data_IF_502092229518
#
_entry.id   IF_502092229518
#
_cell.length_a   1.000
_cell.length_b   1.000
_cell.length_c   1.000
_cell.angle_alpha   90.00
_cell.angle_beta   90.00
_cell.angle_gamma   90.00
#
_symmetry.space_group_name_H-M   'P 1'
#
loop_
_entity.id
_entity.type
_entity.pdbx_description
1 polymer ?
#
# COMPACT_ATOMS: atom_id res chain seq x y z
N UNK A 1 13.18 69.60 33.52
CA UNK A 1 13.22 68.52 32.23
C UNK A 1 12.50 67.83 32.57
N UNK A 2 11.38 67.61 31.65
CA UNK A 2 10.72 66.68 31.69
C UNK A 2 11.27 65.03 30.54
N UNK A 3 10.93 64.04 31.23
CA UNK A 3 12.01 62.56 30.28
C UNK A 3 10.84 62.42 29.14
N UNK A 4 10.69 62.46 27.40
CA UNK A 4 10.04 62.06 26.57
C UNK A 4 10.67 61.14 26.65
N UNK A 5 9.14 60.24 27.04
CA UNK A 5 9.34 58.37 26.37
C UNK A 5 8.84 58.48 25.03
N UNK A 6 9.79 57.85 24.48
CA UNK A 6 9.51 57.90 22.64
C UNK A 6 9.06 56.45 22.66
N UNK A 7 7.82 56.22 22.30
CA UNK A 7 6.97 55.39 22.34
C UNK A 7 7.43 54.63 21.00
N UNK A 8 8.48 53.51 20.76
CA UNK A 8 9.05 53.12 19.57
C UNK A 8 7.73 52.64 19.22
N UNK A 9 7.26 52.50 17.51
CA UNK A 9 6.57 52.03 16.86
C UNK A 9 6.85 50.59 17.06
N UNK A 10 5.91 49.53 17.56
CA UNK A 10 5.70 48.27 17.65
C UNK A 10 6.04 47.90 16.05
N UNK A 11 6.82 46.94 16.35
CA UNK A 11 7.14 45.97 15.09
C UNK A 11 5.77 45.74 14.50
N UNK A 12 5.40 45.57 13.17
CA UNK A 12 4.40 45.01 12.90
C UNK A 12 3.92 42.89 13.35
N UNK A 13 3.09 42.69 13.86
CA UNK A 13 2.85 41.25 14.20
C UNK A 13 3.59 40.46 12.87
N UNK A 14 4.37 39.85 13.30
CA UNK A 14 5.09 38.70 12.13
C UNK A 14 3.68 37.47 12.02
N UNK A 15 3.56 37.99 10.79
CA UNK A 15 2.15 36.64 10.40
C UNK A 15 2.83 35.20 11.21
N UNK A 16 2.00 34.67 12.08
CA UNK A 16 1.80 33.47 12.81
C UNK A 16 1.57 32.34 11.73
N UNK A 17 2.40 31.77 11.38
CA UNK A 17 2.23 30.56 10.51
C UNK A 17 1.24 29.71 11.09
N UNK A 18 0.16 29.01 10.82
CA UNK A 18 -0.50 28.10 11.14
C UNK A 18 0.04 26.71 10.81
N UNK A 19 0.18 26.35 12.28
CA UNK A 19 1.47 24.91 12.38
C UNK A 19 0.39 23.52 11.72
N UNK A 20 -0.72 23.96 11.15
CA UNK A 20 -1.55 22.55 11.12
C UNK A 20 -1.32 22.88 9.73
N UNK A 21 -1.77 23.74 9.07
CA UNK A 21 -1.55 24.23 7.49
C UNK A 21 -0.62 23.86 7.08
N UNK A 22 1.36 24.43 7.72
CA UNK A 22 2.54 23.64 6.98
C UNK A 22 2.70 22.26 7.55
N UNK A 23 1.94 20.94 8.90
CA UNK A 23 2.32 19.96 8.94
C UNK A 23 1.14 19.56 8.04
N UNK A 24 -0.32 19.92 7.46
CA UNK A 24 -0.92 19.11 6.21
C UNK A 24 -0.22 19.47 5.08
N UNK A 25 0.65 20.33 4.64
CA UNK A 25 1.21 20.90 3.59
C UNK A 25 2.69 19.83 3.55
N UNK A 26 3.49 19.63 4.59
CA UNK A 26 4.32 18.56 4.05
C UNK A 26 3.65 17.05 4.54
N UNK A 27 2.90 16.64 5.39
CA UNK A 27 2.41 15.67 5.27
C UNK A 27 2.02 15.34 3.42
N UNK A 28 1.37 15.81 2.83
CA UNK A 28 0.94 16.14 1.53
C UNK A 28 2.20 15.66 1.10
N UNK A 29 3.19 16.19 1.18
CA UNK A 29 4.55 16.00 -0.19
C UNK A 29 5.22 15.13 0.48
N UNK A 30 5.15 14.22 2.09
CA UNK A 30 5.59 13.20 2.33
C UNK A 30 4.94 12.28 1.14
N UNK A 31 3.92 12.00 1.81
CA UNK A 31 2.70 10.77 1.11
C UNK A 31 3.38 10.97 -0.69
N UNK A 32 3.30 11.85 -1.52
CA UNK A 32 3.81 11.84 -2.71
C UNK A 32 5.06 11.37 -2.71
N UNK A 33 5.94 11.66 -2.28
CA UNK A 33 7.20 10.82 -2.21
C UNK A 33 6.97 9.90 -1.59
N UNK A 34 6.59 9.70 -0.88
CA UNK A 34 6.32 8.12 -0.91
C UNK A 34 5.82 6.87 -1.63
N UNK A 35 4.63 7.26 -1.99
CA UNK A 35 4.02 6.64 -3.25
C UNK A 35 4.82 6.44 -4.29
N UNK A 36 5.50 7.55 -4.75
CA UNK A 36 6.16 7.83 -5.97
C UNK A 36 7.19 7.06 -5.79
N UNK A 37 7.99 6.62 -4.92
CA UNK A 37 9.27 6.46 -4.05
C UNK A 37 8.42 4.53 -4.53
N UNK A 38 7.92 4.20 -3.99
CA UNK A 38 6.93 2.59 -3.83
C UNK A 38 7.09 2.42 -5.57
N UNK A 39 6.30 3.21 -6.25
CA UNK A 39 5.80 3.18 -7.42
C UNK A 39 6.89 3.06 -8.23
N UNK A 40 7.83 3.59 -8.19
CA UNK A 40 8.78 3.49 -9.19
C UNK A 40 10.19 2.30 -8.74
N UNK A 41 10.13 2.17 -7.32
CA UNK A 41 10.89 0.92 -6.75
C UNK A 41 10.52 -0.26 -7.05
N UNK A 42 9.15 -0.57 -7.10
CA UNK A 42 8.24 -1.62 -6.63
C UNK A 42 8.89 -2.48 -5.11
N UNK A 43 9.95 -2.11 -4.71
CA UNK A 43 9.80 -1.90 -3.29
C UNK A 43 8.75 -1.25 -2.09
N UNK A 44 7.99 -2.25 -1.56
CA UNK A 44 7.83 -1.86 -0.22
C UNK A 44 8.58 -1.27 1.00
N UNK A 45 9.09 -0.24 0.25
CA UNK A 45 10.46 0.27 1.10
C UNK A 45 9.41 0.90 2.40
N UNK A 46 9.66 0.00 3.65
CA UNK A 46 9.03 0.44 5.00
C UNK A 46 9.75 1.56 5.65
N UNK A 47 9.68 2.41 4.88
CA UNK A 47 10.31 3.85 5.37
C UNK A 47 9.68 3.62 6.64
N UNK A 48 11.40 4.19 7.29
CA UNK A 48 10.44 4.04 9.24
C UNK A 48 9.30 5.06 9.64
N UNK A 49 8.55 4.98 9.55
CA UNK A 49 6.96 5.62 9.60
C UNK A 49 8.10 6.76 11.05
N UNK A 50 8.64 6.55 12.07
CA UNK A 50 10.00 7.18 12.62
C UNK A 50 10.24 8.79 11.39
N UNK A 51 11.02 8.29 10.18
CA UNK A 51 11.26 9.99 9.75
C UNK A 51 10.14 10.80 9.29
N UNK A 52 9.06 10.40 8.97
CA UNK A 52 7.77 10.93 9.04
C UNK A 52 7.75 11.66 10.28
N UNK A 53 7.72 11.29 11.26
CA UNK A 53 7.11 11.59 12.34
C UNK A 53 8.58 13.28 12.87
N UNK A 54 9.88 12.50 12.69
CA UNK A 54 10.64 13.69 12.77
C UNK A 54 10.48 14.79 11.98
N UNK A 55 10.20 14.71 10.43
CA UNK A 55 10.26 15.58 10.02
C UNK A 55 8.79 16.35 10.08
N UNK A 56 7.93 15.96 10.55
CA UNK A 56 6.57 16.46 10.54
C UNK A 56 6.58 17.34 12.33
N UNK A 57 7.32 16.87 12.86
CA UNK A 57 7.74 17.10 14.47
C UNK A 57 8.40 18.69 14.36
N UNK A 58 9.78 18.55 13.45
CA UNK A 58 10.28 19.83 12.98
C UNK A 58 9.36 20.60 12.40
N UNK A 59 8.57 20.47 11.50
CA UNK A 59 8.09 21.16 10.70
C UNK A 59 6.84 22.09 11.64
N UNK A 60 6.42 21.71 12.38
CA UNK A 60 5.02 22.46 13.51
C UNK A 60 6.03 22.80 14.34
N UNK A 61 6.77 22.10 14.93
CA UNK A 61 7.69 22.87 15.80
C UNK A 61 8.44 24.56 15.82
N UNK A 62 8.75 24.17 14.24
CA UNK A 62 9.56 25.85 13.83
C UNK A 62 8.01 26.72 13.69
N UNK A 63 7.07 26.39 13.10
CA UNK A 63 5.82 27.43 13.11
C UNK A 63 4.93 27.42 13.85
N UNK A 64 4.53 26.42 15.04
CA UNK A 64 4.01 27.15 16.12
C UNK A 64 4.86 28.40 17.37
N UNK A 65 5.57 28.97 16.96
CA UNK A 65 6.54 29.88 17.86
C UNK A 65 5.59 30.19 18.83
N UNK A 66 5.88 30.36 20.11
CA UNK A 66 6.37 29.07 21.14
C UNK A 66 6.06 27.62 20.59
N UNK A 67 6.53 26.28 20.66
CA UNK A 67 5.64 25.18 20.22
C UNK A 67 5.61 24.59 22.42
N UNK A 68 4.15 24.13 22.17
CA UNK A 68 3.94 23.73 23.33
C UNK A 68 3.75 21.88 23.40
N UNK A 69 3.32 21.64 24.41
CA UNK A 69 2.23 20.46 24.56
C UNK A 69 1.09 19.44 23.10
N UNK A 70 0.91 21.02 23.06
CA UNK A 70 -0.27 21.13 21.65
C UNK A 70 0.05 20.75 20.92
N UNK A 71 0.99 21.65 20.03
CA UNK A 71 2.05 21.40 19.26
C UNK A 71 2.86 19.86 18.55
N UNK A 72 2.77 19.38 19.69
CA UNK A 72 3.73 18.21 19.98
C UNK A 72 2.11 16.98 19.93
N UNK A 73 0.83 17.61 20.18
CA UNK A 73 0.28 16.36 20.30
C UNK A 73 -0.93 16.46 18.66
N UNK A 74 -0.64 17.78 17.95
CA UNK A 74 -0.99 17.73 16.57
C UNK A 74 -0.20 16.99 15.88
N UNK A 75 1.39 17.64 15.99
CA UNK A 75 2.59 16.22 15.45
C UNK A 75 2.16 14.80 15.15
N UNK A 76 2.28 14.71 16.65
CA UNK A 76 1.75 12.97 16.45
C UNK A 76 0.16 12.23 16.05
N UNK A 77 -0.37 13.19 15.96
CA UNK A 77 -1.71 13.36 15.03
C UNK A 77 -1.76 13.04 13.46
N UNK A 78 -1.01 13.71 13.25
CA UNK A 78 -0.35 14.30 11.80
C UNK A 78 0.23 13.21 11.48
N UNK A 79 0.56 12.67 12.05
CA UNK A 79 1.88 11.74 11.30
C UNK A 79 1.29 10.16 11.24
N UNK A 80 0.40 10.11 12.30
CA UNK A 80 -0.53 8.96 11.91
C UNK A 80 -1.61 9.04 11.22
N UNK A 81 -2.03 10.09 10.95
CA UNK A 81 -2.77 10.87 9.53
C UNK A 81 -2.26 10.53 8.24
N UNK A 82 -1.15 10.91 8.27
CA UNK A 82 0.12 11.14 7.51
C UNK A 82 0.43 9.97 6.88
N UNK A 83 0.68 8.90 7.75
CA UNK A 83 0.68 7.18 7.35
C UNK A 83 -0.37 6.63 6.85
N UNK A 84 -1.07 6.42 7.57
CA UNK A 84 -2.44 6.36 7.27
C UNK A 84 -3.14 6.41 5.53
N UNK A 85 -2.99 7.92 5.64
CA UNK A 85 -3.58 7.90 4.12
C UNK A 85 -2.21 7.55 3.06
N UNK A 86 -0.97 7.84 3.50
CA UNK A 86 0.15 7.30 2.64
C UNK A 86 -0.17 5.66 2.28
N UNK A 87 -0.62 4.60 3.07
CA UNK A 87 -1.00 3.32 2.98
C UNK A 87 -2.27 3.35 2.01
N UNK A 88 -3.17 4.18 2.02
CA UNK A 88 -4.29 3.93 1.76
C UNK A 88 -4.16 4.55 -0.25
N UNK A 89 -3.75 5.88 -0.10
CA UNK A 89 -3.10 6.26 -1.87
C UNK A 89 -2.31 5.00 -2.24
N UNK A 90 -1.52 4.32 -1.26
CA UNK A 90 -0.32 3.30 -1.56
C UNK A 90 -1.49 2.20 -2.45
N UNK A 91 -2.51 1.63 -1.95
CA UNK A 91 -2.98 0.50 -2.36
C UNK A 91 -4.08 1.20 -3.68
N UNK A 92 -5.06 2.14 -3.38
CA UNK A 92 -5.17 2.87 -4.57
C UNK A 92 -4.44 3.07 -5.98
N UNK A 93 -3.12 2.80 -5.83
CA UNK A 93 -2.48 4.14 -6.83
C UNK A 93 -1.41 2.97 -7.03
N UNK A 94 -0.78 2.72 -6.61
CA UNK A 94 0.68 1.81 -6.48
C UNK A 94 0.45 0.27 -6.52
N UNK A 95 -0.29 -0.51 -5.84
CA UNK A 95 -0.52 -1.79 -5.73
C UNK A 95 -0.78 -2.45 -7.09
N UNK A 96 -2.18 -1.72 -7.17
CA UNK A 96 -2.82 -2.42 -8.53
C UNK A 96 -1.82 -2.58 -9.68
N UNK A 97 -0.85 -1.60 -10.23
CA UNK A 97 0.14 -1.71 -11.09
C UNK A 97 1.19 -2.91 -10.90
N UNK A 98 1.71 -2.94 -9.68
CA UNK A 98 3.10 -3.53 -9.02
C UNK A 98 2.58 -4.96 -8.99
N UNK A 99 0.85 -5.28 -8.74
CA UNK A 99 0.64 -6.95 -8.87
C UNK A 99 0.46 -7.05 -10.10
N UNK A 100 -0.24 -6.36 -10.59
CA UNK A 100 -0.76 -6.84 -12.40
C UNK A 100 0.73 -6.89 -13.07
N UNK A 101 1.94 -6.48 -12.54
CA UNK A 101 3.39 -6.42 -13.15
C UNK A 101 3.87 -7.96 -12.96
N UNK A 102 4.09 -8.00 -11.16
CA UNK A 102 4.14 -9.11 -10.59
C UNK A 102 3.57 -10.64 -11.27
N UNK A 103 2.02 -10.57 -11.21
CA UNK A 103 1.33 -11.51 -11.61
C UNK A 103 1.59 -11.92 -13.08
N UNK A 104 1.92 -10.95 -14.04
CA UNK A 104 2.20 -11.08 -15.70
C UNK A 104 3.58 -11.92 -16.07
N UNK A 105 4.38 -11.36 -14.84
CA UNK A 105 5.85 -12.07 -14.95
C UNK A 105 6.00 -13.55 -14.03
N UNK A 106 5.35 -13.45 -13.18
CA UNK A 106 5.58 -14.68 -12.13
C UNK A 106 4.49 -16.40 -12.93
N UNK A 107 5.41 -17.54 -13.00
CA UNK A 107 5.08 -18.25 -13.97
C UNK A 107 4.18 -19.32 -13.21
N UNK A 108 3.77 -19.32 -11.57
CA UNK A 108 2.99 -19.82 -11.13
C UNK A 108 1.77 -19.22 -11.10
N UNK A 109 2.18 -17.88 -10.81
CA UNK A 109 0.37 -16.79 -10.69
C UNK A 109 -0.04 -17.22 -12.16
N UNK A 110 0.98 -17.15 -13.57
CA UNK A 110 0.33 -17.36 -14.70
C UNK A 110 -0.63 -18.47 -14.86
N UNK A 111 0.10 -19.52 -14.39
CA UNK A 111 -0.61 -20.76 -14.38
C UNK A 111 -2.26 -21.29 -13.71
N UNK A 112 -1.82 -20.33 -12.59
CA UNK A 112 -3.33 -20.12 -11.99
C UNK A 112 -4.33 -19.38 -12.78
N UNK A 113 -4.25 -18.59 -13.47
CA UNK A 113 -5.08 -17.61 -14.13
C UNK A 113 -5.38 -18.36 -15.26
N UNK A 114 -4.46 -18.71 -16.39
CA UNK A 114 -4.79 -19.97 -16.99
C UNK A 114 -5.25 -21.35 -16.97
N UNK A 115 -5.29 -21.71 -15.83
CA UNK A 115 -6.18 -22.45 -14.63
C UNK A 115 -7.85 -22.28 -14.58
N UNK A 116 -7.84 -21.35 -14.33
CA UNK A 116 -9.40 -20.68 -13.84
C UNK A 116 -9.74 -20.15 -15.76
N UNK A 117 -8.84 -19.57 -16.65
CA UNK A 117 -9.61 -19.51 -17.82
C UNK A 117 -9.98 -20.48 -18.69
N UNK A 118 -9.03 -21.30 -17.66
CA UNK A 118 -9.32 -22.75 -19.29
C UNK A 118 -11.08 -23.50 -18.25
N UNK A 119 -11.01 -23.60 -17.35
CA UNK A 119 -11.80 -24.02 -16.41
C UNK A 119 -13.03 -23.10 -16.56
N UNK A 120 -13.12 -22.08 -16.52
CA UNK A 120 -14.72 -21.32 -16.81
C UNK A 120 -14.61 -21.12 -18.55
N UNK A 121 -14.05 -21.40 -19.31
CA UNK A 121 -14.43 -21.60 -20.77
C UNK A 121 -14.35 -22.93 -21.41
N UNK A 122 -14.14 -23.97 -20.48
CA UNK A 122 -14.32 -25.58 -20.74
C UNK A 122 -13.19 -25.93 -22.40
N UNK A 123 -12.21 -24.85 -21.81
CA UNK A 123 -10.99 -25.30 -22.77
C UNK A 123 -9.85 -26.09 -22.61
N UNK A 124 -10.11 -27.12 -21.99
CA UNK A 124 -9.41 -28.24 -21.86
C UNK A 124 -8.81 -28.91 -22.94
N UNK A 125 -8.20 -29.68 -23.10
CA UNK A 125 -7.84 -31.23 -24.05
C UNK A 125 -9.27 -31.73 -24.12
N UNK A 126 -9.66 -32.32 -25.83
CA UNK A 126 -11.06 -32.74 -25.29
C UNK A 126 -11.29 -33.98 -24.70
N UNK A 127 -10.14 -35.16 -24.00
CA UNK A 127 -10.15 -35.83 -23.19
C UNK A 127 -10.40 -35.44 -22.01
N UNK A 128 -9.60 -34.25 -21.36
CA UNK A 128 -9.17 -33.96 -20.48
C UNK A 128 -10.54 -33.38 -19.80
N UNK A 129 -11.31 -32.47 -20.91
CA UNK A 129 -12.46 -32.14 -20.52
C UNK A 129 -13.64 -32.95 -20.44
N UNK A 130 -13.72 -34.01 -21.52
CA UNK A 130 -14.61 -35.19 -20.89
C UNK A 130 -14.48 -35.84 -19.48
N UNK A 131 -13.13 -35.67 -19.19
CA UNK A 131 -12.96 -36.40 -17.89
C UNK A 131 -13.23 -35.59 -16.40
N UNK A 132 -13.28 -34.19 -16.75
CA UNK A 132 -13.79 -32.76 -16.06
C UNK A 132 -15.37 -33.04 -15.97
N UNK A 133 -16.23 -32.88 -17.16
CA UNK A 133 -17.56 -32.72 -17.09
C UNK A 133 -17.95 -34.51 -16.36
N UNK A 134 -17.51 -35.56 -16.74
CA UNK A 134 -17.48 -36.62 -16.21
C UNK A 134 -17.82 -37.21 -14.69
N UNK A 135 -16.48 -36.44 -13.87
CA UNK A 135 -16.47 -36.28 -12.82
C UNK A 135 -16.01 -35.22 -11.95
N UNK A 136 -17.14 -34.43 -11.54
CA UNK A 136 -17.22 -33.13 -10.69
C UNK A 136 -17.02 -33.51 -9.65
N UNK A 137 -16.93 -34.72 -9.18
CA UNK A 137 -16.78 -35.03 -7.42
C UNK A 137 -15.12 -35.07 -7.34
N UNK A 138 -14.37 -35.04 -8.93
CA UNK A 138 -12.98 -35.29 -8.35
C UNK A 138 -12.60 -33.94 -8.57
N UNK A 139 -13.02 -33.08 -9.40
CA UNK A 139 -12.64 -31.94 -9.75
C UNK A 139 -12.78 -31.27 -8.12
N UNK A 140 -14.08 -31.24 -7.17
CA UNK A 140 -13.85 -30.78 -6.07
C UNK A 140 -13.66 -31.24 -5.28
N UNK A 141 -12.73 -32.29 -5.18
CA UNK A 141 -11.71 -32.82 -4.34
C UNK A 141 -10.55 -32.47 -4.13
N UNK A 142 -10.33 -31.57 -2.69
CA UNK A 142 -9.05 -31.06 -2.86
C UNK A 142 -8.09 -31.23 -1.76
N UNK A 143 -8.30 -33.05 -1.52
CA UNK A 143 -7.80 -33.49 -0.57
C UNK A 143 -6.15 -33.78 -1.37
N UNK A 144 -4.90 -33.59 -0.66
CA UNK A 144 -3.71 -33.32 -1.09
C UNK A 144 -3.30 -34.86 -1.73
N UNK A 145 -3.89 -35.61 -1.70
CA UNK A 145 -3.41 -37.21 -2.27
C UNK A 145 -4.86 -38.23 -2.19
N UNK A 146 -6.00 -36.82 -3.08
CA UNK A 146 -7.20 -37.66 -3.29
C UNK A 146 -7.45 -38.26 -4.24
N UNK A 147 -8.45 -38.68 -4.57
CA UNK A 147 -8.95 -39.54 -5.62
C UNK A 147 -9.13 -38.40 -6.96
N UNK A 148 -8.84 -36.72 -6.35
CA UNK A 148 -9.02 -36.35 -7.92
C UNK A 148 -7.25 -35.64 -7.78
N UNK A 149 -6.96 -36.11 -7.44
CA UNK A 149 -5.34 -35.58 -7.30
C UNK A 149 -4.73 -35.83 -8.60
N UNK A 150 -4.87 -37.00 -9.45
CA UNK A 150 -4.24 -36.82 -10.99
C UNK A 150 -4.80 -35.94 -11.96
N UNK A 151 -5.95 -35.79 -11.95
CA UNK A 151 -6.95 -35.19 -12.69
C UNK A 151 -6.40 -33.57 -12.67
N UNK A 152 -6.15 -33.13 -11.12
CA UNK A 152 -5.95 -31.77 -10.67
C UNK A 152 -4.23 -31.72 -11.37
N UNK A 153 -3.56 -32.49 -10.89
CA UNK A 153 -2.21 -32.53 -11.81
C UNK A 153 -2.16 -32.13 -13.41
N UNK A 154 -3.05 -33.08 -14.39
CA UNK A 154 -3.14 -32.87 -15.41
C UNK A 154 -3.88 -31.32 -16.06
N UNK A 155 -5.15 -31.14 -15.29
CA UNK A 155 -5.51 -29.55 -15.14
C UNK A 155 -4.23 -28.62 -15.44
N UNK A 156 -3.78 -28.88 -14.52
CA UNK A 156 -2.56 -27.57 -13.80
C UNK A 156 -1.37 -27.99 -15.13
N UNK A 157 -1.02 -29.36 -15.81
CA UNK A 157 0.35 -29.07 -16.49
C UNK A 157 -0.13 -28.66 -17.98
N UNK A 158 -1.84 -28.90 -18.38
CA UNK A 158 -1.71 -28.04 -19.65
C UNK A 158 -2.10 -26.37 -19.55
N UNK A 159 -2.66 -26.00 -18.13
CA UNK A 159 -2.36 -24.64 -17.80
C UNK A 159 -1.22 -24.00 -17.79
N UNK A 160 -0.61 -25.04 -17.09
CA UNK A 160 1.17 -24.52 -17.69
C UNK A 160 1.91 -24.42 -18.60
N UNK A 161 1.02 -25.43 -19.61
CA UNK A 161 1.69 -25.67 -21.01
C UNK A 161 1.12 -24.13 -22.07
N UNK A 162 -0.54 -23.76 -21.58
CA UNK A 162 -0.78 -22.86 -21.92
C UNK A 162 -0.20 -21.20 -21.61
N UNK A 163 0.02 -21.10 -20.11
CA UNK A 163 0.66 -20.02 -19.64
C UNK A 163 2.13 -19.74 -20.67
N UNK A 164 3.19 -21.15 -20.66
CA UNK A 164 3.97 -20.94 -21.37
C UNK A 164 4.15 -20.29 -22.56
N UNK A 165 3.34 -20.59 -23.90
CA UNK A 165 2.98 -20.87 -24.70
C UNK A 165 2.04 -19.24 -24.86
N UNK A 166 1.83 -18.92 -24.29
CA UNK A 166 1.18 -17.48 -24.35
C UNK A 166 2.10 -16.28 -24.71
N UNK A 167 1.34 -15.12 -25.40
CA UNK A 167 1.71 -13.98 -25.65
C UNK A 167 1.97 -13.02 -24.53
N UNK A 168 2.89 -12.01 -24.54
CA UNK A 168 3.06 -11.25 -23.04
C UNK A 168 1.59 -10.18 -23.21
N UNK A 169 0.86 -9.86 -24.76
CA UNK A 169 -0.19 -9.31 -24.33
C UNK A 169 -1.11 -10.11 -23.62
N UNK A 170 -1.85 -11.52 -24.39
CA UNK A 170 -2.47 -12.43 -23.64
C UNK A 170 -2.34 -12.27 -22.17
N UNK A 171 -1.16 -12.60 -21.67
CA UNK A 171 -0.76 -12.94 -20.10
C UNK A 171 -1.68 -11.64 -19.80
N UNK A 172 -0.87 -10.49 -19.82
CA UNK A 172 -1.65 -8.75 -19.37
C UNK A 172 -2.95 -8.89 -19.54
N UNK A 173 -3.53 -9.34 -21.30
CA UNK A 173 -5.28 -9.35 -21.09
C UNK A 173 -5.67 -10.00 -19.96
N UNK A 174 -5.42 -11.36 -19.50
CA UNK A 174 -5.95 -12.21 -18.42
C UNK A 174 -6.01 -11.83 -17.52
N UNK A 175 -4.37 -11.36 -16.78
CA UNK A 175 -4.25 -10.82 -15.40
C UNK A 175 -5.02 -9.78 -15.27
N UNK A 176 -5.43 -9.21 -16.41
CA UNK A 176 -6.16 -7.76 -16.16
C UNK A 176 -7.73 -8.04 -15.98
N UNK A 177 -7.98 -9.40 -16.50
CA UNK A 177 -9.49 -9.57 -15.89
C UNK A 177 -9.83 -9.95 -14.71
N UNK A 178 -8.72 -10.96 -14.49
CA UNK A 178 -8.65 -11.68 -13.53
C UNK A 178 -7.80 -11.11 -12.13
N UNK A 179 -7.84 -10.19 -12.20
CA UNK A 179 -7.10 -9.45 -11.52
C UNK A 179 -8.15 -8.36 -10.66
N UNK A 180 -8.81 -7.50 -11.31
CA UNK A 180 -10.43 -6.79 -10.96
C UNK A 180 -11.27 -8.09 -9.95
N UNK A 181 -11.33 -9.18 -9.91
CA UNK A 181 -12.64 -10.16 -9.65
C UNK A 181 -11.56 -10.60 -8.93
N UNK A 182 -10.46 -10.64 -8.41
CA UNK A 182 -9.38 -11.25 -7.32
C UNK A 182 -9.90 -9.95 -6.12
N UNK A 183 -9.76 -8.59 -6.28
CA UNK A 183 -9.56 -7.43 -5.50
C UNK A 183 -10.93 -6.95 -5.21
N UNK A 184 -11.86 -7.97 -6.14
CA UNK A 184 -13.28 -7.14 -5.34
C UNK A 184 -13.56 -8.24 -4.28
N UNK A 185 -12.96 -9.80 -4.53
CA UNK A 185 -13.25 -10.80 -3.20
C UNK A 185 -12.26 -10.31 -2.35
N UNK A 186 -11.42 -10.16 -2.63
CA UNK A 186 -10.12 -9.96 -0.79
C UNK A 186 -10.79 -8.57 -0.15
N UNK A 187 -11.41 -7.82 -0.89
CA UNK A 187 -12.12 -6.42 -0.41
C UNK A 187 -10.88 -5.23 0.39
N UNK A 188 -11.14 -4.22 0.55
CA UNK A 188 -10.47 -3.35 0.68
C UNK A 188 -9.66 -3.32 1.81
N UNK A 189 -10.44 -3.34 2.83
CA UNK A 189 -9.67 -3.56 4.01
C UNK A 189 -8.50 -4.53 4.48
N UNK A 190 -8.97 -5.76 3.79
CA UNK A 190 -8.08 -7.23 3.96
C UNK A 190 -6.58 -6.84 3.38
N UNK A 191 -6.37 -6.23 2.12
CA UNK A 191 -5.36 -5.62 1.61
C UNK A 191 -4.96 -4.92 3.03
N UNK A 192 -5.66 -3.71 2.91
CA UNK A 192 -5.41 -2.65 3.61
C UNK A 192 -4.34 -3.26 5.59
N UNK A 193 -5.29 -4.18 5.76
CA UNK A 193 -4.38 -4.68 6.61
C UNK A 193 -3.38 -5.54 6.73
N UNK A 194 -2.94 -6.17 5.53
CA UNK A 194 -1.87 -6.72 5.08
C UNK A 194 -0.69 -6.39 4.78
N UNK A 195 -1.05 -4.85 4.60
CA UNK A 195 0.08 -4.10 4.45
C UNK A 195 0.89 -3.64 5.84
N UNK A 196 0.23 -3.81 6.80
CA UNK A 196 1.03 -3.68 8.12
C UNK A 196 1.83 -4.72 8.86
N UNK A 197 3.21 -4.38 8.34
CA UNK A 197 3.36 -5.39 9.01
C UNK A 197 3.84 -5.14 10.58
N UNK A 198 4.21 -6.05 11.25
CA UNK A 198 4.50 -6.14 13.12
C UNK A 198 6.07 -4.84 13.36
N UNK A 199 6.81 -4.60 12.56
CA UNK A 199 8.18 -4.01 12.42
C UNK A 199 7.19 -2.26 12.05
N UNK A 200 6.62 -2.53 10.67
CA UNK A 200 5.50 -0.94 10.55
C UNK A 200 4.87 -0.25 11.99
N UNK A 201 4.53 -0.93 12.47
CA UNK A 201 3.87 -0.71 13.72
C UNK A 201 4.64 -0.03 14.34
N UNK A 202 5.87 -0.75 14.76
CA UNK A 202 6.68 -0.21 15.94
C UNK A 202 7.61 0.94 15.51
N UNK A 203 7.57 0.99 13.99
CA UNK A 203 8.10 2.41 13.71
C UNK A 203 6.83 3.83 13.62
N UNK A 204 5.72 3.10 13.53
CA UNK A 204 4.80 4.27 13.30
C UNK A 204 4.76 4.58 15.00
N UNK A 205 5.19 3.55 16.33
CA UNK A 205 4.94 4.04 17.44
C UNK A 205 5.93 4.86 17.51
N UNK A 206 7.19 4.74 17.12
CA UNK A 206 8.46 5.28 17.30
C UNK A 206 8.01 6.92 16.57
N UNK A 207 8.13 6.70 15.23
CA UNK A 207 7.24 8.33 14.83
C UNK A 207 6.72 8.98 15.45
N UNK A 208 5.17 8.43 16.00
CA UNK A 208 4.37 8.82 16.95
C UNK A 208 5.33 9.53 18.10
N UNK A 209 5.76 8.81 18.70
CA UNK A 209 6.53 9.33 20.38
C UNK A 209 8.00 10.40 19.85
N UNK A 210 8.51 10.55 18.00
CA UNK A 210 9.80 11.43 17.64
C UNK A 210 8.90 12.72 17.57
N UNK A 211 7.70 12.52 16.94
CA UNK A 211 6.66 13.93 16.47
C UNK A 211 6.55 14.87 18.09
N UNK A 212 5.74 13.81 18.37
CA UNK A 212 5.15 14.26 19.38
C UNK A 212 6.45 15.21 20.46
N UNK A 213 7.87 14.50 20.58
CA UNK A 213 8.82 14.89 21.21
C UNK A 213 9.21 16.13 20.60
N UNK A 214 9.49 15.87 19.52
CA UNK A 214 10.10 17.52 18.51
C UNK A 214 9.09 18.42 18.52
N UNK A 215 7.81 18.09 18.48
CA UNK A 215 6.40 19.19 18.00
C UNK A 215 6.60 19.91 19.39
N UNK A 216 7.41 19.48 20.57
CA UNK A 216 7.43 20.19 21.51
C UNK A 216 8.52 21.52 21.83
N UNK A 217 9.41 21.35 20.76
CA UNK A 217 10.93 21.95 20.64
C UNK A 217 11.51 21.39 21.63
N UNK A 218 11.73 20.31 22.29
CA UNK A 218 12.62 18.94 22.23
C UNK A 218 13.32 18.78 21.49
N UNK A 219 14.46 19.73 20.80
CA UNK A 219 14.82 19.00 19.02
C UNK A 219 16.76 19.37 19.94
#
# INVERSE_FOLDING_TARGET
MGTVRVYGKAAPPRAEGSPLLAGVLAGIGIIVAWVGLVYVTHQAVGVAAWGVGGLLGIVIAKTAKPPTKATGALAAVLTLLTVFFAKVVLIVVALQPILRQELANNPGSLTMIFLVEKTQHKSFSPELQKTIDTRPDRVADTTFFGPGYELRQQMISEAMTAAKASSFAERERLVHVHFDQFLSTLGFWALFWGTFRLLDLLWLGLGISTAWTLGQGRI
#
